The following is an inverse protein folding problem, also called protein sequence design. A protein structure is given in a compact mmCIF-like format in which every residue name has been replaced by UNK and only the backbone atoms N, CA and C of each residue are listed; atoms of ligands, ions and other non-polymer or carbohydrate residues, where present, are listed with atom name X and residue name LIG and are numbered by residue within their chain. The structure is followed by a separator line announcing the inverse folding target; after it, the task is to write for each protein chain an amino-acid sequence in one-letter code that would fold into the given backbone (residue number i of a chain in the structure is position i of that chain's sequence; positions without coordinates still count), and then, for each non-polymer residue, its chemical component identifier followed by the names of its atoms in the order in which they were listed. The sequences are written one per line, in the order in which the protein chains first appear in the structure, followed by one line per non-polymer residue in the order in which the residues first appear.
data_IF_697844250022
#
_entry.id   IF_697844250022
#
_cell.length_a   1.000
_cell.length_b   1.000
_cell.length_c   1.000
_cell.angle_alpha   90.00
_cell.angle_beta   90.00
_cell.angle_gamma   90.00
#
_symmetry.space_group_name_H-M   'P 1'
#
loop_
_entity.id
_entity.type
_entity.pdbx_description
1 polymer ?
#
# COMPACT_ATOMS: atom_id res chain seq x y z
N UNK A 1 -8.62 -26.93 -1.23
CA UNK A 1 -9.23 -26.83 0.32
C UNK A 1 -8.05 -26.29 0.56
N UNK A 2 -8.08 -25.02 1.58
CA UNK A 2 -7.20 -24.30 2.18
C UNK A 2 -6.99 -24.79 3.46
N UNK A 3 -6.19 -25.44 3.68
CA UNK A 3 -5.72 -26.35 5.23
C UNK A 3 -5.28 -25.24 6.04
N UNK A 4 -5.89 -24.86 7.30
CA UNK A 4 -5.54 -23.78 8.08
C UNK A 4 -4.29 -24.15 8.52
N UNK A 5 -3.47 -23.70 9.66
CA UNK A 5 -2.16 -24.09 10.34
C UNK A 5 -2.63 -23.04 11.67
N UNK A 6 -1.90 -23.79 12.80
CA UNK A 6 -2.33 -22.62 14.19
C UNK A 6 -0.95 -23.00 14.98
N UNK A 7 -0.83 -22.10 14.95
CA UNK A 7 0.50 -21.82 15.68
C UNK A 7 0.33 -20.87 17.45
N UNK A 8 0.89 -21.33 18.30
CA UNK A 8 0.99 -21.13 19.56
C UNK A 8 2.14 -20.49 19.78
N UNK A 9 1.96 -18.71 20.15
CA UNK A 9 3.29 -18.00 20.37
C UNK A 9 2.79 -17.22 21.76
N UNK A 10 4.02 -17.06 22.12
CA UNK A 10 4.06 -15.76 23.23
C UNK A 10 4.98 -14.68 23.22
N UNK A 11 4.63 -13.58 23.17
CA UNK A 11 4.74 -12.40 22.93
C UNK A 11 5.67 -12.06 24.03
N UNK A 12 7.19 -11.53 24.04
CA UNK A 12 8.11 -10.99 25.11
C UNK A 12 8.54 -9.70 24.85
N UNK A 13 8.19 -8.53 25.49
CA UNK A 13 8.19 -7.25 25.84
C UNK A 13 9.24 -6.88 26.35
N UNK A 14 10.71 -6.31 25.94
CA UNK A 14 11.68 -6.23 26.93
C UNK A 14 11.80 -4.55 27.82
N UNK A 15 10.54 -3.90 28.14
CA UNK A 15 10.75 -2.88 28.33
C UNK A 15 9.18 -2.96 29.09
N UNK A 16 8.58 -3.87 30.20
CA UNK A 16 7.45 -3.97 30.88
C UNK A 16 6.51 -3.24 31.82
N UNK A 17 6.89 -2.22 31.26
CA UNK A 17 5.89 -0.80 32.15
C UNK A 17 4.52 -0.32 30.94
N UNK A 18 3.40 -1.43 31.70
CA UNK A 18 2.05 -0.82 32.11
C UNK A 18 1.69 -0.99 30.03
N UNK A 19 2.71 -1.82 29.35
CA UNK A 19 1.93 -2.14 28.15
C UNK A 19 0.61 -3.66 28.07
N UNK A 20 -1.01 -3.07 28.26
CA UNK A 20 -1.52 -4.02 28.12
C UNK A 20 -2.02 -3.96 26.66
N UNK A 21 -1.44 -5.28 26.72
CA UNK A 21 -1.48 -6.35 25.19
C UNK A 21 -3.08 -6.80 25.44
N UNK A 22 -3.73 -5.78 24.68
CA UNK A 22 -4.86 -6.48 24.18
C UNK A 22 -5.11 -7.11 22.83
N UNK A 23 -5.86 -8.46 22.94
CA UNK A 23 -6.41 -8.94 21.57
C UNK A 23 -6.14 -8.19 20.02
N UNK A 24 -6.72 -7.32 20.08
CA UNK A 24 -6.78 -6.23 18.76
C UNK A 24 -5.50 -5.93 18.87
N UNK A 25 -5.11 -5.41 19.41
CA UNK A 25 -3.33 -4.74 19.15
C UNK A 25 -2.39 -6.24 18.90
N UNK A 26 -2.68 -6.92 19.84
CA UNK A 26 -1.97 -8.07 19.43
C UNK A 26 -2.16 -8.42 17.40
N UNK A 27 -3.43 -8.78 17.64
CA UNK A 27 -3.80 -8.92 15.88
C UNK A 27 -2.85 -7.28 15.14
N UNK A 28 -3.34 -6.48 15.64
CA UNK A 28 -2.62 -5.78 14.62
C UNK A 28 -1.17 -5.35 14.27
N UNK A 29 -0.45 -5.86 15.60
CA UNK A 29 0.88 -6.18 15.29
C UNK A 29 1.54 -7.07 14.53
N UNK A 30 0.73 -8.49 14.46
CA UNK A 30 1.00 -9.00 13.28
C UNK A 30 0.81 -8.94 12.03
N UNK A 31 -0.50 -8.36 11.82
CA UNK A 31 -0.76 -7.77 10.36
C UNK A 31 0.56 -6.98 9.86
N UNK A 32 0.83 -5.90 11.24
CA UNK A 32 1.54 -4.77 10.79
C UNK A 32 3.16 -5.34 10.54
N UNK A 33 3.56 -6.73 11.19
CA UNK A 33 4.95 -6.93 11.10
C UNK A 33 4.58 -7.94 9.77
N UNK A 34 4.07 -8.49 8.92
CA UNK A 34 3.56 -9.17 7.83
C UNK A 34 3.37 -8.41 6.89
N UNK A 35 2.77 -7.13 6.75
CA UNK A 35 2.90 -5.67 5.85
C UNK A 35 4.53 -5.54 5.54
N UNK A 36 5.00 -5.29 6.45
CA UNK A 36 6.77 -4.75 6.93
C UNK A 36 7.84 -5.73 6.26
N UNK A 37 7.20 -7.03 6.44
CA UNK A 37 8.30 -7.97 5.32
C UNK A 37 8.04 -8.49 3.76
N UNK A 38 6.49 -8.24 3.75
CA UNK A 38 6.16 -9.53 2.39
C UNK A 38 5.04 -7.90 2.24
N UNK A 39 5.00 -6.85 2.22
CA UNK A 39 3.89 -6.09 1.55
C UNK A 39 2.57 -6.06 1.79
N UNK A 40 1.42 -5.12 1.46
CA UNK A 40 0.20 -4.61 1.66
C UNK A 40 -0.39 -6.00 1.39
N UNK A 41 -0.54 -7.11 -0.12
CA UNK A 41 -1.27 -7.96 -0.35
C UNK A 41 -1.63 -9.09 0.56
N UNK A 42 -0.25 -9.32 1.54
CA UNK A 42 0.01 -10.55 2.64
C UNK A 42 -0.42 -10.38 4.11
N UNK A 43 -0.41 -8.51 4.02
CA UNK A 43 -1.50 -8.03 5.05
C UNK A 43 -2.34 -8.71 5.24
N UNK A 44 -3.26 -8.17 4.02
CA UNK A 44 -4.88 -8.79 4.09
C UNK A 44 -5.38 -9.87 3.97
N UNK A 45 -4.11 -10.86 5.14
CA UNK A 45 -4.93 -12.38 5.26
C UNK A 45 -5.65 -12.09 6.22
N UNK A 46 -6.90 -13.08 6.36
CA UNK A 46 -7.57 -13.33 7.65
C UNK A 46 -6.89 -14.15 8.34
N UNK A 47 -5.67 -13.25 9.51
CA UNK A 47 -5.39 -14.31 10.64
C UNK A 47 -6.17 -14.16 12.01
N UNK A 48 -6.98 -15.40 12.06
CA UNK A 48 -7.76 -15.20 13.70
C UNK A 48 -7.52 -15.88 15.02
N UNK A 49 -7.69 -14.78 16.11
CA UNK A 49 -6.79 -15.37 17.66
C UNK A 49 -8.27 -16.24 18.02
N UNK A 50 -7.60 -16.97 18.34
CA UNK A 50 -8.33 -18.57 18.90
C UNK A 50 -8.53 -18.26 20.10
N UNK A 51 -7.11 -17.99 20.90
CA UNK A 51 -7.50 -18.01 22.34
C UNK A 51 -6.06 -16.91 22.66
N UNK A 52 -6.27 -15.81 23.64
CA UNK A 52 -5.62 -14.75 24.01
C UNK A 52 -5.14 -14.76 25.57
N UNK A 53 -4.32 -15.15 26.12
CA UNK A 53 -4.13 -14.80 27.92
C UNK A 53 -3.23 -13.51 27.94
N UNK A 54 -4.11 -12.84 29.11
CA UNK A 54 -3.19 -11.78 29.01
C UNK A 54 -2.63 -11.48 30.17
N UNK A 55 -1.91 -12.56 30.91
CA UNK A 55 -0.90 -12.45 31.86
C UNK A 55 0.75 -13.17 31.56
N UNK A 56 0.45 -14.25 30.37
CA UNK A 56 1.76 -14.48 29.73
C UNK A 56 1.76 -14.59 28.03
N UNK A 57 0.72 -13.19 27.80
CA UNK A 57 0.91 -12.86 26.09
C UNK A 57 0.62 -13.69 25.31
N UNK A 58 0.15 -14.94 25.82
CA UNK A 58 0.08 -16.01 24.69
C UNK A 58 -1.14 -16.45 23.86
N UNK A 59 -1.04 -16.34 22.41
CA UNK A 59 -2.06 -16.95 21.80
C UNK A 59 -2.14 -17.74 21.14
N UNK A 60 -3.30 -18.68 20.48
CA UNK A 60 -3.14 -18.97 19.61
C UNK A 60 -3.78 -18.78 18.68
N UNK A 61 -3.02 -19.07 16.86
CA UNK A 61 -3.47 -18.25 16.09
C UNK A 61 -3.40 -18.73 15.11
N UNK A 62 -4.85 -18.99 14.15
CA UNK A 62 -5.55 -19.82 12.75
C UNK A 62 -4.65 -18.70 11.83
N UNK A 63 -4.37 -19.29 10.49
CA UNK A 63 -3.73 -19.02 9.55
C UNK A 63 -3.92 -19.97 8.79
N UNK A 64 -4.23 -19.20 7.33
CA UNK A 64 -3.90 -20.12 6.21
C UNK A 64 -2.67 -20.81 5.90
N UNK A 65 -2.77 -21.78 5.27
CA UNK A 65 -1.70 -22.89 5.21
C UNK A 65 -0.32 -21.88 4.07
N UNK A 66 -1.26 -21.30 2.97
CA UNK A 66 -0.46 -20.46 2.10
C UNK A 66 0.33 -19.70 2.73
N UNK A 67 0.26 -19.02 3.86
CA UNK A 67 0.48 -17.97 4.76
C UNK A 67 1.61 -18.41 5.71
N UNK A 68 1.33 -19.72 6.20
CA UNK A 68 2.05 -19.89 7.05
C UNK A 68 3.35 -19.61 7.92
N UNK A 69 4.23 -19.97 6.64
CA UNK A 69 5.72 -19.93 6.41
C UNK A 69 5.98 -17.95 6.51
N UNK A 70 5.10 -17.36 5.72
CA UNK A 70 4.84 -15.50 5.48
C UNK A 70 4.95 -15.64 7.02
N UNK A 71 3.89 -15.78 8.00
CA UNK A 71 3.69 -15.10 9.23
C UNK A 71 4.71 -15.90 10.51
N UNK A 72 5.41 -16.75 9.87
CA UNK A 72 6.00 -17.71 11.09
C UNK A 72 7.24 -16.22 10.63
N UNK A 73 7.69 -16.37 9.63
CA UNK A 73 9.06 -15.71 9.59
C UNK A 73 9.01 -14.15 9.66
N UNK A 74 7.54 -13.29 9.44
CA UNK A 74 7.34 -12.33 10.12
C UNK A 74 7.24 -12.42 11.55
N UNK A 75 6.88 -12.93 12.43
CA UNK A 75 6.91 -12.94 13.77
C UNK A 75 8.43 -13.07 14.16
N UNK A 76 8.77 -13.86 13.82
CA UNK A 76 10.67 -14.54 14.03
C UNK A 76 11.43 -12.94 13.86
N UNK A 77 10.97 -12.28 13.16
CA UNK A 77 11.84 -11.17 12.47
C UNK A 77 11.30 -9.76 13.25
N UNK A 78 9.85 -10.08 13.74
CA UNK A 78 9.40 -8.66 14.25
C UNK A 78 10.10 -8.23 15.82
N UNK A 79 10.94 -7.60 15.59
CA UNK A 79 11.79 -6.53 16.67
C UNK A 79 10.78 -5.08 17.59
N UNK A 80 9.83 -5.31 16.83
CA UNK A 80 9.37 -3.60 17.45
C UNK A 80 7.73 -3.81 17.83
N UNK A 81 7.20 -4.03 19.12
CA UNK A 81 5.50 -3.67 19.78
C UNK A 81 5.56 -2.16 20.11
N UNK A 82 4.67 -1.67 19.37
CA UNK A 82 4.46 -0.25 19.35
C UNK A 82 6.02 0.61 19.83
N UNK A 83 6.66 1.07 19.12
CA UNK A 83 8.32 1.36 19.11
C UNK A 83 9.07 0.24 21.07
N UNK A 84 8.30 -0.42 21.21
CA UNK A 84 9.07 -1.10 22.25
C UNK A 84 9.99 -2.18 21.55
N UNK A 85 11.11 -2.49 22.10
CA UNK A 85 11.70 -3.75 21.86
C UNK A 85 11.08 -4.71 22.20
N UNK A 86 10.09 -5.75 21.34
CA UNK A 86 9.48 -7.38 21.56
C UNK A 86 10.38 -8.09 20.45
N UNK A 87 9.94 -9.75 21.02
CA UNK A 87 10.46 -11.05 20.62
C UNK A 87 9.02 -11.82 20.97
N UNK A 88 8.33 -12.45 19.38
CA UNK A 88 7.80 -13.59 19.22
C UNK A 88 8.20 -14.73 19.58
N UNK A 89 8.06 -15.86 20.90
CA UNK A 89 7.98 -17.17 20.71
C UNK A 89 7.31 -17.93 20.17
N UNK A 90 7.66 -18.88 19.32
CA UNK A 90 6.62 -19.63 18.34
C UNK A 90 7.16 -21.16 19.11
N UNK A 91 6.17 -21.46 20.03
CA UNK A 91 5.85 -22.76 21.11
C UNK A 91 5.99 -23.89 19.78
N UNK A 92 4.77 -24.07 19.19
CA UNK A 92 4.32 -25.10 18.54
C UNK A 92 3.46 -24.83 16.97
N UNK A 93 3.75 -25.35 16.58
CA UNK A 93 2.88 -25.15 14.72
C UNK A 93 1.94 -26.43 14.52
N UNK A 94 1.25 -26.22 14.32
CA UNK A 94 0.16 -27.71 13.69
C UNK A 94 -0.65 -27.09 13.08
N UNK A 95 -0.98 -28.42 11.66
CA UNK A 95 -1.72 -28.18 10.97
C UNK A 95 -3.10 -28.57 11.71
N UNK A 96 -3.21 -29.06 12.58
CA UNK A 96 -4.52 -29.86 13.58
C UNK A 96 -4.14 -28.92 14.82
N UNK A 97 -5.27 -28.36 15.23
CA UNK A 97 -5.44 -27.85 16.76
C UNK A 97 -5.31 -29.02 17.57
N UNK A 98 -5.78 -30.06 17.57
CA UNK A 98 -5.66 -30.91 19.10
C UNK A 98 -4.41 -31.45 18.92
N UNK A 99 -3.86 -31.62 17.93
CA UNK A 99 -2.02 -31.60 18.38
C UNK A 99 -1.48 -30.42 18.73
N UNK A 100 -1.45 -29.31 18.86
CA UNK A 100 -1.33 -28.47 20.23
C UNK A 100 -1.26 -28.43 21.73
N UNK A 101 -2.01 -29.87 21.78
CA UNK A 101 -1.87 -30.32 22.99
C UNK A 101 -0.85 -31.16 23.00
N UNK A 102 -0.01 -31.17 24.11
CA UNK A 102 1.08 -32.34 24.45
C UNK A 102 1.91 -31.52 25.59
N UNK A 103 2.75 -32.20 25.93
CA UNK A 103 2.47 -33.16 27.35
C UNK A 103 3.41 -31.84 28.69
N UNK A 104 3.67 -30.83 28.56
CA UNK A 104 4.58 -30.16 29.21
C UNK A 104 3.88 -29.07 29.31
N UNK A 105 3.00 -29.94 30.71
CA UNK A 105 2.86 -29.35 32.01
C UNK A 105 1.81 -27.82 32.27
N UNK A 106 1.15 -27.08 31.68
CA UNK A 106 0.24 -26.66 32.03
C UNK A 106 -0.89 -26.22 30.83
N UNK A 107 -2.15 -27.79 31.44
CA UNK A 107 -2.97 -27.42 30.18
C UNK A 107 -4.20 -25.81 30.88
N UNK A 108 -4.40 -25.52 29.63
CA UNK A 108 -5.90 -24.68 29.59
C UNK A 108 -6.29 -25.11 28.85
N UNK A 109 -7.47 -26.51 29.75
CA UNK A 109 -8.66 -26.72 28.87
C UNK A 109 -9.32 -25.64 27.94
N UNK A 110 -9.25 -25.68 26.65
CA UNK A 110 -10.38 -25.24 25.63
C UNK A 110 -11.47 -25.79 25.06
N UNK A 111 -12.78 -25.53 26.05
CA UNK A 111 -13.92 -26.28 24.99
C UNK A 111 -13.99 -25.25 23.71
N UNK A 112 -13.55 -25.72 22.86
CA UNK A 112 -13.91 -25.49 21.53
C UNK A 112 -14.98 -25.95 20.81
N UNK A 113 -16.11 -25.54 20.82
CA UNK A 113 -17.60 -26.44 20.56
C UNK A 113 -17.65 -26.54 19.19
N UNK A 114 -18.45 -27.59 18.47
CA UNK A 114 -18.78 -27.25 17.00
C UNK A 114 -19.83 -26.11 16.73
N UNK A 115 -20.08 -25.63 17.62
CA UNK A 115 -21.36 -24.21 17.64
C UNK A 115 -20.01 -22.93 17.66
N UNK A 116 -19.09 -22.96 17.98
CA UNK A 116 -18.28 -22.02 18.00
C UNK A 116 -17.44 -21.58 16.60
N UNK A 117 -17.61 -22.73 15.87
CA UNK A 117 -17.02 -22.79 14.71
C UNK A 117 -17.78 -22.68 13.43
N UNK A 118 -19.12 -22.18 13.63
CA UNK A 118 -20.43 -21.92 12.41
C UNK A 118 -20.67 -20.51 12.56
N UNK A 119 -20.18 -19.58 13.61
CA UNK A 119 -20.15 -18.34 13.51
C UNK A 119 -19.04 -17.85 13.30
N UNK A 120 -18.72 -17.01 12.26
CA UNK A 120 -17.69 -16.02 11.48
C UNK A 120 -17.90 -14.57 12.80
N UNK A 121 -16.59 -14.78 13.20
CA UNK A 121 -15.99 -13.63 14.18
C UNK A 121 -16.89 -12.78 14.12
N UNK A 122 -17.52 -11.78 15.46
CA UNK A 122 -18.74 -10.64 15.51
C UNK A 122 -17.72 -9.20 15.64
N UNK A 123 -16.55 -9.61 15.02
CA UNK A 123 -15.46 -8.34 15.50
C UNK A 123 -15.40 -7.51 14.00
N UNK A 124 -16.19 -6.50 14.15
CA UNK A 124 -16.48 -5.75 13.06
C UNK A 124 -14.92 -4.70 12.85
N UNK A 125 -14.16 -5.17 12.27
CA UNK A 125 -12.80 -3.80 11.99
C UNK A 125 -13.53 -2.64 11.90
N UNK A 126 -13.12 -1.61 12.28
CA UNK A 126 -13.74 -0.01 12.14
C UNK A 126 -12.91 0.09 10.26
N UNK A 127 -13.62 0.31 9.52
CA UNK A 127 -13.45 0.74 8.25
C UNK A 127 -11.48 1.42 8.63
N UNK A 128 -11.28 1.01 7.22
CA UNK A 128 -10.02 1.28 7.00
C UNK A 128 -9.74 2.74 6.63
N UNK A 129 -9.26 3.49 7.39
CA UNK A 129 -8.91 5.74 7.22
C UNK A 129 -8.50 4.74 5.71
N UNK A 130 -9.58 6.48 5.20
CA UNK A 130 -9.04 6.48 3.44
C UNK A 130 -8.13 7.02 3.53
N UNK A 131 -7.32 6.34 2.86
CA UNK A 131 -6.02 6.61 2.50
C UNK A 131 -6.13 8.03 1.50
N UNK A 132 -5.16 8.93 2.20
CA UNK A 132 -5.19 10.48 2.16
C UNK A 132 -4.93 10.11 0.51
N UNK A 133 -6.57 10.79 -0.11
CA UNK A 133 -6.02 11.05 -1.74
C UNK A 133 -4.97 11.91 -2.09
N UNK A 134 -4.67 12.16 -3.74
CA UNK A 134 -4.04 13.02 -4.10
C UNK A 134 -4.18 14.65 -3.29
N UNK A 135 -4.87 14.81 -3.00
CA UNK A 135 -5.18 16.13 -2.50
C UNK A 135 -5.58 15.85 -1.35
N UNK A 136 -4.59 16.46 -0.05
CA UNK A 136 -4.98 17.16 1.22
C UNK A 136 -6.14 17.47 1.33
N UNK A 137 -6.84 17.71 2.86
CA UNK A 137 -7.65 18.30 2.87
C UNK A 137 -7.39 19.87 3.09
N UNK A 138 -6.07 20.18 3.33
CA UNK A 138 -5.34 21.57 3.46
C UNK A 138 -5.50 22.04 1.69
N UNK A 139 -5.73 21.25 0.98
CA UNK A 139 -5.37 21.60 -0.25
C UNK A 139 -3.64 21.43 -1.16
N UNK A 140 -3.03 20.90 -0.41
CA UNK A 140 -1.55 20.45 -0.85
C UNK A 140 -1.69 19.34 -1.36
N UNK A 141 -0.71 19.42 -2.35
CA UNK A 141 -0.11 17.66 -3.26
C UNK A 141 -0.08 16.54 -2.36
N UNK A 142 -0.03 15.49 -2.17
CA UNK A 142 0.43 14.59 -1.44
C UNK A 142 1.03 13.49 -2.12
N UNK A 143 2.85 13.93 -2.20
CA UNK A 143 3.69 13.59 -3.07
C UNK A 143 4.05 11.98 -2.87
N UNK A 144 3.47 11.34 -1.52
CA UNK A 144 3.48 10.28 -1.51
C UNK A 144 2.60 9.34 -1.55
N UNK A 145 1.33 9.34 -2.51
CA UNK A 145 0.50 8.89 -2.66
C UNK A 145 1.08 7.66 -3.97
N UNK A 146 0.53 6.59 -3.76
CA UNK A 146 1.26 5.45 -4.99
C UNK A 146 0.64 6.21 -5.92
N UNK A 147 0.02 6.71 -6.09
CA UNK A 147 -0.44 6.69 -7.75
C UNK A 147 -0.25 7.80 -8.72
N UNK A 148 0.64 8.67 -7.91
CA UNK A 148 1.73 9.61 -8.73
C UNK A 148 2.33 9.08 -9.18
N UNK A 149 2.81 7.98 -9.61
CA UNK A 149 3.54 7.22 -10.71
C UNK A 149 5.04 7.20 -10.36
N UNK A 150 5.51 7.55 -9.39
CA UNK A 150 6.88 7.65 -9.14
C UNK A 150 7.46 8.80 -9.59
N UNK A 151 6.87 9.46 -10.64
CA UNK A 151 7.78 10.85 -11.82
C UNK A 151 7.95 11.47 -10.72
N UNK A 152 7.18 12.23 -9.32
CA UNK A 152 7.85 12.62 -8.35
C UNK A 152 9.17 12.72 -7.71
N UNK A 153 9.62 11.21 -7.66
CA UNK A 153 10.96 10.86 -7.43
C UNK A 153 11.65 10.37 -8.00
N UNK A 154 12.67 11.13 -8.72
CA UNK A 154 13.45 10.88 -9.99
C UNK A 154 14.15 12.14 -10.42
N UNK A 155 15.52 11.65 -11.01
CA UNK A 155 16.35 13.21 -11.66
C UNK A 155 15.56 14.22 -12.21
N UNK A 156 14.57 14.10 -12.76
CA UNK A 156 13.59 15.21 -13.31
C UNK A 156 12.38 15.46 -12.11
N UNK A 157 12.59 15.15 -10.85
CA UNK A 157 11.33 14.94 -10.31
C UNK A 157 11.02 16.19 -9.80
N UNK A 158 11.71 17.61 -9.77
CA UNK A 158 11.60 18.87 -8.96
C UNK A 158 11.06 19.60 -10.30
N UNK A 159 11.22 19.51 -11.75
CA UNK A 159 10.52 19.95 -12.88
C UNK A 159 8.69 19.45 -12.74
N UNK A 160 9.06 18.11 -12.14
CA UNK A 160 7.44 17.50 -12.66
C UNK A 160 6.52 17.88 -11.50
N UNK A 161 7.15 18.41 -10.09
CA UNK A 161 6.77 18.80 -8.99
C UNK A 161 6.09 20.07 -9.33
N UNK A 162 6.98 20.88 -10.01
CA UNK A 162 6.27 22.45 -10.56
C UNK A 162 5.57 22.64 -11.39
N UNK A 163 5.47 21.49 -12.48
CA UNK A 163 4.70 21.77 -13.84
C UNK A 163 3.30 20.68 -12.98
N UNK A 164 3.40 19.84 -12.01
CA UNK A 164 2.03 19.50 -11.77
C UNK A 164 1.57 20.21 -10.72
N UNK A 165 2.13 20.95 -10.00
CA UNK A 165 1.56 22.12 -9.11
C UNK A 165 0.94 23.18 -9.60
N UNK A 166 1.82 23.84 -10.77
CA UNK A 166 1.30 25.00 -11.64
C UNK A 166 -0.10 24.07 -12.41
N UNK A 167 -0.12 23.05 -13.16
CA UNK A 167 -1.56 23.05 -13.21
C UNK A 167 -2.51 22.45 -12.27
N UNK A 168 -2.30 22.00 -11.01
CA UNK A 168 -2.84 21.81 -10.41
C UNK A 168 -3.84 23.10 -9.46
N UNK A 169 -3.10 24.41 -9.60
CA UNK A 169 -3.37 25.50 -9.04
C UNK A 169 -3.83 26.73 -10.27
N UNK A 170 -3.61 26.13 -11.39
CA UNK A 170 -4.02 26.91 -12.64
C UNK A 170 -5.68 26.80 -12.62
N UNK A 171 -6.48 27.98 -13.13
CA UNK A 171 -7.71 28.26 -13.41
C UNK A 171 -7.62 28.43 -15.01
N UNK A 172 -6.79 28.36 -15.52
CA UNK A 172 -6.88 28.44 -16.93
C UNK A 172 -7.48 27.17 -17.57
N UNK A 173 -8.35 27.52 -18.90
CA UNK A 173 -8.98 26.36 -19.99
C UNK A 173 -8.44 26.31 -21.31
N UNK A 174 -7.86 25.20 -21.65
CA UNK A 174 -7.59 24.13 -20.72
C UNK A 174 -6.64 24.50 -19.11
N UNK A 175 -6.84 23.15 -18.26
CA UNK A 175 -5.86 23.22 -17.58
C UNK A 175 -4.30 23.26 -17.73
N UNK A 176 -3.95 24.10 -16.84
CA UNK A 176 -2.07 24.47 -17.48
C UNK A 176 -1.61 24.59 -18.42
N UNK A 177 -2.32 25.49 -19.37
CA UNK A 177 -2.03 26.06 -20.23
C UNK A 177 -1.38 27.38 -20.47
N UNK A 178 -1.41 28.14 -19.02
CA UNK A 178 -0.53 28.92 -18.43
C UNK A 178 0.87 28.31 -18.06
N UNK A 179 0.52 27.07 -17.96
CA UNK A 179 1.82 25.93 -17.19
C UNK A 179 3.23 25.92 -17.77
N UNK A 180 2.60 25.67 -19.71
CA UNK A 180 3.57 25.10 -20.57
C UNK A 180 4.79 25.11 -20.38
N UNK A 181 5.56 26.12 -20.18
CA UNK A 181 7.32 26.21 -20.23
C UNK A 181 7.54 25.32 -19.08
N UNK A 182 6.91 24.92 -17.66
CA UNK A 182 7.20 24.28 -16.83
C UNK A 182 7.00 22.59 -17.38
N UNK A 183 6.35 22.12 -18.26
CA UNK A 183 6.16 21.29 -18.85
C UNK A 183 7.34 20.83 -19.90
N UNK A 184 7.37 21.88 -20.38
CA UNK A 184 8.67 21.83 -21.35
C UNK A 184 9.76 21.78 -20.89
N UNK A 185 10.00 22.18 -19.89
CA UNK A 185 11.22 22.27 -18.98
C UNK A 185 11.49 20.56 -18.42
N UNK A 186 10.52 19.98 -17.72
CA UNK A 186 10.01 19.08 -17.40
C UNK A 186 10.55 18.06 -18.82
N UNK A 187 9.52 17.64 -19.65
CA UNK A 187 9.98 17.04 -20.59
C UNK A 187 11.16 16.88 -21.58
N UNK A 188 11.79 17.71 -21.38
CA UNK A 188 13.63 17.97 -21.74
C UNK A 188 14.54 17.38 -20.82
N UNK A 189 13.76 17.37 -19.36
CA UNK A 189 14.69 16.66 -18.45
C UNK A 189 14.16 14.95 -18.88
N UNK A 190 13.33 14.62 -19.05
CA UNK A 190 13.32 13.41 -19.36
C UNK A 190 13.58 13.06 -20.60
N UNK A 191 13.78 13.48 -21.74
CA UNK A 191 14.60 13.23 -22.99
C UNK A 191 16.06 12.89 -22.60
N UNK A 192 16.48 13.43 -21.29
CA UNK A 192 17.95 13.30 -21.31
C UNK A 192 18.33 11.81 -20.13
N UNK A 193 17.14 11.40 -20.45
CA UNK A 193 17.10 9.74 -19.55
C UNK A 193 16.10 8.98 -20.16
N UNK A 194 16.41 8.65 -21.62
CA UNK A 194 15.47 7.93 -21.77
C UNK A 194 15.17 6.60 -21.38
N UNK A 195 16.61 5.96 -20.53
CA UNK A 195 16.79 4.69 -20.28
C UNK A 195 16.06 4.43 -18.96
N UNK A 196 15.59 5.57 -18.22
CA UNK A 196 14.72 5.91 -17.04
C UNK A 196 13.28 5.62 -17.34
N UNK A 197 12.81 6.65 -18.46
CA UNK A 197 11.61 7.75 -18.40
C UNK A 197 10.93 6.39 -19.97
N UNK A 198 11.61 6.40 -20.69
CA UNK A 198 11.37 5.13 -21.96
C UNK A 198 11.29 3.86 -22.03
N UNK A 199 11.46 3.35 -20.58
CA UNK A 199 11.05 1.73 -20.44
C UNK A 199 9.96 1.11 -21.15
N UNK A 200 8.73 2.12 -21.16
CA UNK A 200 7.65 1.64 -22.08
C UNK A 200 8.01 1.58 -23.72
N UNK A 201 8.61 1.96 -24.13
CA UNK A 201 8.81 1.85 -25.73
C UNK A 201 9.55 0.65 -26.39
N UNK A 202 10.14 0.25 -25.34
CA UNK A 202 10.66 -1.44 -25.50
C UNK A 202 9.98 -2.60 -25.66
N UNK A 203 8.99 -2.54 -25.37
CA UNK A 203 8.09 -3.71 -25.14
C UNK A 203 6.78 -3.49 -25.98
N UNK A 204 6.65 -2.43 -26.45
CA UNK A 204 5.17 -1.93 -27.71
C UNK A 204 5.27 -1.24 -28.30
N UNK A 205 5.78 -1.49 -29.48
CA UNK A 205 5.28 -0.84 -31.32
C UNK A 205 4.29 -0.23 -31.11
N UNK A 206 3.50 0.83 -30.27
CA UNK A 206 2.65 1.48 -31.05
C UNK A 206 2.41 2.85 -29.99
N UNK A 207 3.13 3.94 -30.30
CA UNK A 207 2.83 5.28 -30.26
C UNK A 207 3.68 6.60 -31.09
N UNK A 208 3.55 6.24 -32.08
CA UNK A 208 3.78 6.94 -33.20
C UNK A 208 2.52 7.86 -34.15
N UNK A 209 1.61 8.47 -33.59
CA UNK A 209 0.63 9.14 -33.81
C UNK A 209 0.46 10.55 -33.10
N UNK A 210 1.09 11.75 -32.86
CA UNK A 210 0.77 12.96 -32.86
C UNK A 210 1.61 13.90 -33.11
N UNK A 211 2.71 14.13 -34.39
CA UNK A 211 2.84 15.59 -35.31
C UNK A 211 2.70 14.91 -36.87
N UNK A 212 1.50 15.33 -37.69
CA UNK A 212 1.90 16.15 -38.90
C UNK A 212 0.21 16.14 -39.24
N UNK A 213 -0.55 17.66 -39.11
CA UNK A 213 -1.31 17.80 -39.94
C UNK A 213 -0.51 19.23 -40.55
N UNK A 214 0.39 20.19 -40.67
CA UNK A 214 0.35 21.44 -41.47
C UNK A 214 0.60 20.52 -42.91
N UNK A 215 -0.41 21.24 -43.44
CA UNK A 215 -0.03 21.28 -45.22
C UNK A 215 -1.57 22.37 -45.37
N UNK A 216 -0.74 23.84 -45.87
CA UNK A 216 -1.13 24.70 -46.94
C UNK A 216 -1.59 23.78 -47.91
N UNK A 217 -2.90 24.63 -48.74
CA UNK A 217 -3.13 25.67 -49.22
C UNK A 217 -4.63 25.42 -49.68
N UNK A 218 -5.40 26.19 -50.51
CA UNK A 218 -5.38 28.08 -51.01
C UNK A 218 -6.26 28.86 -50.60
N UNK A 219 -6.12 30.19 -50.04
CA UNK A 219 -6.74 31.52 -50.81
C UNK A 219 -7.94 31.31 -51.90
N UNK A 220 -9.36 31.82 -51.41
CA UNK A 220 -9.90 32.99 -52.40
C UNK A 220 -11.49 32.72 -51.77
N UNK A 221 -12.13 33.33 -51.51
CA UNK A 221 -12.01 35.52 -51.35
C UNK A 221 -13.44 35.51 -50.24
N UNK A 222 -13.64 36.54 -50.00
CA UNK A 222 -13.12 37.99 -50.45
C UNK A 222 -13.58 39.05 -49.23
N UNK A 223 -12.55 40.01 -48.90
CA UNK A 223 -13.49 41.08 -48.09
C UNK A 223 -13.41 41.92 -49.62
N UNK A 224 -14.42 43.35 -49.05
CA UNK A 224 -14.86 44.33 -49.31
C UNK A 224 -14.24 45.62 -49.49
N UNK A 225 -14.35 46.68 -50.01
CA UNK A 225 -13.75 47.61 -50.40
C UNK A 225 -12.06 48.01 -50.12
N UNK A 226 -11.44 48.91 -51.16
CA UNK A 226 -12.02 49.90 -51.89
C UNK A 226 -11.52 50.53 -53.37
N UNK A 227 -11.93 51.57 -54.25
CA UNK A 227 -12.17 52.03 -55.58
C UNK A 227 -10.11 53.15 -54.57
N UNK A 228 -9.36 53.48 -56.14
CA UNK A 228 -8.63 54.43 -56.46
C UNK A 228 -7.66 54.13 -57.38
N UNK A 229 -8.13 55.02 -58.82
CA UNK A 229 -7.33 55.32 -59.68
C UNK A 229 -5.66 55.15 -60.13
N UNK A 230 -5.95 54.53 -61.50
CA UNK A 230 -5.20 55.44 -62.58
C UNK A 230 -5.23 54.69 -63.59
#
# INVERSE_FOLDING_TARGET
MTKYYYLDISLKIHNDVDCEVTPEYFKQNIISAIRQLFGEVSACVDIDILKYNFISKRAVVRVPGDYYVKTRSSLTLCGKYQDTACSYQIHKASPVLLNLQGPDGKDIVIFATAEDHKTPSTVTLPEPDQQPGLILPNGDINWNCPCLGGMATGPCGVEFRNAFSCFHYSEADPKGSDCYDLFKTMQNCMQKYPTLYNKDLADDEDFSSMDSDKKDSPDKSSEKSDKKSS
#
